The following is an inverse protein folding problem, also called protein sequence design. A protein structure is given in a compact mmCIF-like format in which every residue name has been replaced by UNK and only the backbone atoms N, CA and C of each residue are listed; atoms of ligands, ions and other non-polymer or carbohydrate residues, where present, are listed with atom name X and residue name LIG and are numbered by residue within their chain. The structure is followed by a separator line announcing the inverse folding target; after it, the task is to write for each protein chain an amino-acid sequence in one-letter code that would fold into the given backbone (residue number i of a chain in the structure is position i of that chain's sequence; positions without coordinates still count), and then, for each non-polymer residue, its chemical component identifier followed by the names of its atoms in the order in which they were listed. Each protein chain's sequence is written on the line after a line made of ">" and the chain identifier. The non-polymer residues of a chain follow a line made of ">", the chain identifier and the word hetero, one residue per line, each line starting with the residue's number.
data_IF_074669986245
#
_entry.id   IF_074669986245
#
_cell.length_a   1.000
_cell.length_b   1.000
_cell.length_c   1.000
_cell.angle_alpha   90.00
_cell.angle_beta   90.00
_cell.angle_gamma   90.00
#
_symmetry.space_group_name_H-M   'P 1'
#
loop_
_entity.id
_entity.type
_entity.pdbx_description
1 polymer ?
#
# COMPACT_ATOMS: atom_id res chain seq x y z
N UNK A 1 13.64 -4.80 4.72
CA UNK A 1 14.23 -5.87 5.11
C UNK A 1 15.07 -6.18 6.24
N UNK A 2 15.43 -5.01 6.90
CA UNK A 2 16.56 -5.54 8.31
C UNK A 2 15.41 -5.02 9.52
N UNK A 3 14.33 -4.44 9.70
CA UNK A 3 13.03 -4.08 10.59
C UNK A 3 12.30 -5.42 10.33
N UNK A 4 12.36 -5.91 9.31
CA UNK A 4 10.72 -7.44 9.57
C UNK A 4 11.32 -8.15 9.79
N UNK A 5 13.52 -8.49 9.67
CA UNK A 5 13.90 -9.47 9.55
C UNK A 5 14.09 -9.21 11.13
N UNK A 6 14.72 -8.39 11.75
CA UNK A 6 14.86 -8.33 13.40
C UNK A 6 13.81 -8.65 14.20
N UNK A 7 12.01 -8.09 13.70
CA UNK A 7 11.00 -8.55 14.29
C UNK A 7 9.89 -9.25 13.90
N UNK A 8 10.74 -10.59 13.19
CA UNK A 8 10.09 -11.64 12.60
C UNK A 8 8.86 -11.15 11.65
N UNK A 9 8.56 -10.11 10.70
CA UNK A 9 7.79 -9.56 10.26
C UNK A 9 7.36 -10.60 9.26
N UNK A 10 6.38 -11.79 8.52
CA UNK A 10 6.13 -12.34 7.71
C UNK A 10 5.83 -11.08 6.25
N UNK A 11 6.05 -11.82 4.89
CA UNK A 11 5.34 -11.66 3.56
C UNK A 11 4.29 -11.00 4.04
N UNK A 12 3.34 -12.14 4.72
CA UNK A 12 1.79 -12.18 4.79
C UNK A 12 1.32 -11.08 5.38
N UNK A 13 1.82 -10.78 6.51
CA UNK A 13 1.81 -9.39 7.56
C UNK A 13 1.56 -8.67 6.67
N UNK A 14 3.11 -8.01 5.62
CA UNK A 14 3.56 -6.67 5.55
C UNK A 14 2.71 -6.66 4.10
N UNK A 15 2.00 -7.48 3.60
CA UNK A 15 0.89 -7.59 2.27
C UNK A 15 -0.56 -7.61 2.55
N UNK A 16 -1.10 -7.65 4.08
CA UNK A 16 -2.35 -8.04 4.65
C UNK A 16 -2.52 -6.26 4.74
N UNK A 17 -0.93 -5.77 5.63
CA UNK A 17 -1.10 -4.38 5.93
C UNK A 17 -1.04 -3.40 4.57
N UNK A 18 -0.19 -3.78 3.40
CA UNK A 18 -0.65 -2.87 2.48
C UNK A 18 -2.13 -2.97 1.89
N UNK A 19 -2.62 -4.40 1.91
CA UNK A 19 -3.98 -4.53 1.08
C UNK A 19 -5.05 -3.60 2.09
N UNK A 20 -5.08 -3.91 2.74
CA UNK A 20 -5.92 -3.16 4.07
C UNK A 20 -5.90 -1.73 4.03
N UNK A 21 -4.44 -0.83 3.68
CA UNK A 21 -4.20 0.24 3.62
C UNK A 21 -4.75 0.84 2.17
N UNK A 22 -4.60 0.36 1.15
CA UNK A 22 -4.94 0.48 -0.03
C UNK A 22 -6.69 0.88 -0.14
N UNK A 23 -7.38 -0.45 0.54
CA UNK A 23 -8.53 -0.42 0.90
C UNK A 23 -9.08 1.03 1.29
N UNK A 24 -8.52 0.92 2.96
CA UNK A 24 -8.89 2.08 3.80
C UNK A 24 -9.00 3.48 3.11
N UNK A 25 -7.84 3.92 2.56
CA UNK A 25 -7.69 5.35 1.44
C UNK A 25 -8.94 5.00 0.34
N UNK A 26 -8.96 3.60 -0.40
CA UNK A 26 -9.93 3.84 -1.71
C UNK A 26 -11.17 4.15 -0.91
N UNK A 27 -11.90 3.53 0.39
CA UNK A 27 -12.69 4.54 0.80
C UNK A 27 -12.96 5.62 1.01
N UNK A 28 -12.02 5.74 1.93
CA UNK A 28 -12.02 7.15 2.42
C UNK A 28 -12.31 8.24 1.29
N UNK A 29 -11.12 8.20 -0.12
CA UNK A 29 -11.59 8.81 -1.07
C UNK A 29 -13.05 8.83 -1.89
N UNK A 30 -13.39 7.89 -1.79
CA UNK A 30 -15.17 7.29 -2.33
C UNK A 30 -15.97 7.83 -1.48
N UNK A 31 -16.10 8.59 -0.02
CA UNK A 31 -16.67 8.91 1.04
C UNK A 31 -16.23 10.36 0.98
N UNK A 32 -15.45 10.72 -0.11
CA UNK A 32 -14.99 12.35 -0.18
C UNK A 32 -13.99 13.11 1.09
N UNK A 33 -13.58 11.36 2.00
CA UNK A 33 -13.00 12.21 3.51
C UNK A 33 -11.86 13.44 3.26
N UNK A 34 -11.18 13.24 1.70
CA UNK A 34 -9.99 14.41 1.84
C UNK A 34 -10.14 15.53 0.95
N UNK A 35 -11.62 15.94 0.38
CA UNK A 35 -12.25 17.08 -0.21
C UNK A 35 -12.39 18.38 0.82
N UNK A 36 -11.48 18.18 1.55
CA UNK A 36 -11.20 19.24 2.50
C UNK A 36 -9.88 19.70 2.58
N UNK A 37 -8.86 18.86 2.17
CA UNK A 37 -7.35 18.62 2.10
C UNK A 37 -7.12 18.81 1.14
N UNK A 38 -7.54 18.13 0.06
CA UNK A 38 -6.81 18.13 -1.60
C UNK A 38 -7.00 19.15 -2.48
N UNK A 39 -6.09 20.27 -2.91
CA UNK A 39 -6.70 20.95 -3.91
C UNK A 39 -6.47 20.61 -5.32
N UNK A 40 -7.12 20.65 -6.41
CA UNK A 40 -6.88 20.17 -7.57
C UNK A 40 -5.63 21.16 -8.27
N UNK A 41 -5.22 20.30 -9.00
CA UNK A 41 -3.79 20.53 -10.01
C UNK A 41 -3.57 20.47 -11.47
N UNK A 42 -3.88 21.11 -11.96
CA UNK A 42 -4.23 20.81 -13.43
C UNK A 42 -5.12 19.75 -13.78
N UNK A 43 -6.40 19.79 -13.33
CA UNK A 43 -7.61 18.86 -13.43
C UNK A 43 -7.50 17.67 -12.22
N UNK A 44 -5.86 17.09 -11.72
CA UNK A 44 -5.76 16.05 -11.10
C UNK A 44 -6.75 16.60 -9.64
N UNK A 45 -7.45 15.78 -9.12
CA UNK A 45 -8.35 15.81 -7.90
C UNK A 45 -8.32 14.94 -7.11
N UNK A 46 -7.63 13.83 -6.96
CA UNK A 46 -7.68 12.71 -6.32
C UNK A 46 -6.46 12.07 -6.18
N UNK A 47 -5.75 11.05 -5.41
CA UNK A 47 -4.88 10.44 -5.30
C UNK A 47 -4.29 9.27 -6.02
N UNK A 48 -3.70 9.26 -7.17
CA UNK A 48 -3.58 8.23 -8.47
C UNK A 48 -2.90 7.06 -7.94
N UNK A 49 -2.24 6.75 -7.00
CA UNK A 49 -1.88 5.49 -6.47
C UNK A 49 -2.84 4.62 -5.55
N UNK A 50 -4.07 5.20 -5.46
CA UNK A 50 -4.46 4.29 -4.34
C UNK A 50 -5.05 3.18 -5.64
N UNK A 51 -4.98 1.83 -5.57
CA UNK A 51 -5.39 0.46 -6.19
C UNK A 51 -6.36 -0.18 -5.15
N UNK A 52 -8.27 0.21 -5.34
CA UNK A 52 -8.94 -0.82 -4.93
C UNK A 52 -8.37 -2.34 -4.63
N UNK A 53 -8.29 -2.46 -6.01
CA UNK A 53 -8.25 -4.28 -6.25
C UNK A 53 -7.38 -4.61 -5.34
N UNK A 54 -6.45 -4.09 -4.98
CA UNK A 54 -5.46 -4.53 -4.50
C UNK A 54 -5.54 -5.61 -3.30
N UNK A 55 -5.05 -6.50 -3.63
CA UNK A 55 -5.49 -8.34 -2.65
C UNK A 55 -3.91 -8.55 -1.93
N UNK A 56 -3.67 -9.40 -0.77
CA UNK A 56 -2.91 -10.40 -0.53
C UNK A 56 -2.37 -11.13 -1.74
N UNK A 57 -3.16 -11.87 -2.33
CA UNK A 57 -2.87 -12.65 -3.56
C UNK A 57 -2.52 -11.66 -4.77
N UNK A 58 -2.59 -10.90 -4.90
CA UNK A 58 -2.29 -10.06 -5.72
C UNK A 58 -0.69 -9.10 -5.71
N UNK A 59 -0.41 -9.01 -4.25
CA UNK A 59 0.87 -8.26 -3.82
C UNK A 59 1.63 -9.54 -3.34
N UNK A 60 1.41 -11.19 -3.51
CA UNK A 60 2.26 -12.23 -3.58
C UNK A 60 2.81 -12.17 -4.44
N UNK A 61 1.88 -11.70 -5.46
CA UNK A 61 2.77 -11.88 -7.04
C UNK A 61 3.98 -11.05 -7.04
N UNK A 62 4.18 -9.98 -6.38
CA UNK A 62 5.45 -9.17 -6.64
C UNK A 62 6.96 -9.74 -6.20
N UNK A 63 7.16 -9.08 -6.85
CA UNK A 63 9.32 -9.81 -6.63
C UNK A 63 9.29 -8.60 -5.80
N UNK A 64 10.24 -8.98 -4.46
CA UNK A 64 10.79 -8.21 -4.07
C UNK A 64 11.54 -6.77 -4.50
N UNK A 65 11.42 -5.67 -3.99
CA UNK A 65 11.79 -4.14 -4.67
C UNK A 65 13.36 -4.29 -4.09
N UNK A 66 13.95 -4.98 -3.41
CA UNK A 66 14.93 -5.08 -2.53
C UNK A 66 15.44 -6.45 -2.30
N UNK A 67 16.64 -6.71 -2.55
CA UNK A 67 17.27 -8.09 -2.08
C UNK A 67 18.83 -8.14 -0.95
N UNK A 68 18.73 -8.71 0.08
CA UNK A 68 19.84 -8.88 0.31
C UNK A 68 20.40 -10.46 0.97
N UNK A 69 21.40 -10.86 0.33
CA UNK A 69 21.97 -12.35 0.46
C UNK A 69 22.37 -12.55 2.07
N UNK A 70 22.70 -11.66 2.80
CA UNK A 70 23.02 -11.49 4.00
C UNK A 70 21.92 -11.63 4.87
N UNK A 71 20.30 -11.28 4.81
CA UNK A 71 18.98 -11.25 5.61
C UNK A 71 17.84 -12.12 4.63
N UNK A 72 18.04 -12.49 3.19
CA UNK A 72 17.07 -13.05 2.83
C UNK A 72 17.36 -14.82 2.32
#
# INVERSE_FOLDING_TARGET
>A
ELIAAKWHLSRTQLDEFSAESHQKAARATKDGLFDNELIPIAGLNTDEIIRPDTTVETLAGLRPAFYNEAIG
#
